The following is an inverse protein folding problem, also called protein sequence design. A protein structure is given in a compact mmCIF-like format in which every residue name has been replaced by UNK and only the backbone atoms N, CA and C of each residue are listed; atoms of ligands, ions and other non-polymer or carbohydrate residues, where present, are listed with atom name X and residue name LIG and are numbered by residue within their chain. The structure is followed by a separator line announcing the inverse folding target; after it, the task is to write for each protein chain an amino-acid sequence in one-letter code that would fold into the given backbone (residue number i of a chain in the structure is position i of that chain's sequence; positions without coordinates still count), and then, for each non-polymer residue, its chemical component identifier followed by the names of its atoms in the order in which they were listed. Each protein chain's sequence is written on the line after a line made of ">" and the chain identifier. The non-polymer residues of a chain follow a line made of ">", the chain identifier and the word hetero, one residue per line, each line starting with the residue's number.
data_IF_557844171165
#
_entry.id   IF_557844171165
#
_cell.length_a   1.000
_cell.length_b   1.000
_cell.length_c   1.000
_cell.angle_alpha   90.00
_cell.angle_beta   90.00
_cell.angle_gamma   90.00
#
_symmetry.space_group_name_H-M   'P 1'
#
loop_
_entity.id
_entity.type
_entity.pdbx_description
1 polymer ?
#
# COMPACT_ATOMS: atom_id res chain seq x y z
N UNK A 1 7.18 -18.51 12.57
CA UNK A 1 6.31 -17.14 12.13
C UNK A 1 6.34 -16.72 13.80
N UNK A 2 6.46 -15.43 13.58
CA UNK A 2 5.70 -14.90 14.61
C UNK A 2 4.37 -14.34 14.86
N UNK A 3 3.58 -15.28 15.48
CA UNK A 3 1.93 -14.97 15.79
C UNK A 3 1.29 -14.05 15.80
N UNK A 4 2.09 -13.38 16.65
CA UNK A 4 1.48 -11.85 17.37
C UNK A 4 1.70 -10.84 16.23
N UNK A 5 2.72 -10.47 15.75
CA UNK A 5 3.53 -9.95 15.01
C UNK A 5 1.86 -10.35 13.42
N UNK A 6 2.22 -11.36 13.08
CA UNK A 6 1.22 -11.94 12.01
C UNK A 6 -0.07 -10.96 12.53
N UNK A 7 -0.99 -11.51 14.00
CA UNK A 7 -2.32 -10.75 13.76
C UNK A 7 -2.38 -9.37 14.21
N UNK A 8 -0.95 -8.75 14.51
CA UNK A 8 -0.71 -7.51 13.97
C UNK A 8 -1.10 -6.96 12.74
N UNK A 9 -0.38 -7.39 12.10
CA UNK A 9 -0.11 -7.22 10.52
C UNK A 9 -1.24 -7.41 9.87
N UNK A 10 -1.93 -8.93 10.02
CA UNK A 10 -3.22 -8.70 9.56
C UNK A 10 -4.52 -7.47 10.27
N UNK A 11 -4.30 -7.12 11.15
CA UNK A 11 -5.33 -6.48 11.40
C UNK A 11 -5.31 -5.01 10.85
N UNK A 12 -3.79 -4.37 10.51
CA UNK A 12 -3.44 -3.51 9.80
C UNK A 12 -3.52 -3.37 8.18
N UNK A 13 -3.55 -5.03 7.89
CA UNK A 13 -3.70 -4.63 6.13
C UNK A 13 -4.96 -4.74 5.71
N UNK A 14 -6.30 -5.19 6.61
CA UNK A 14 -7.40 -4.99 6.79
C UNK A 14 -7.95 -3.42 6.78
N UNK A 15 -7.80 -2.48 7.76
CA UNK A 15 -7.60 -1.56 8.00
C UNK A 15 -7.08 -0.52 6.49
N UNK A 16 -6.47 -0.28 5.98
CA UNK A 16 -5.57 -0.35 5.19
C UNK A 16 -6.16 -0.70 3.62
N UNK A 17 -5.62 -1.79 3.15
CA UNK A 17 -6.74 -2.47 1.83
C UNK A 17 -7.83 -2.84 2.43
N UNK A 18 -8.93 -2.71 3.19
CA UNK A 18 -9.72 -3.53 3.96
C UNK A 18 -10.17 -5.09 3.99
N UNK A 19 -10.82 -5.25 4.46
CA UNK A 19 -11.32 -6.69 5.11
C UNK A 19 -11.57 -7.34 3.95
N UNK A 20 -12.36 -6.93 2.79
CA UNK A 20 -12.40 -8.05 1.78
C UNK A 20 -11.50 -7.89 0.87
N UNK A 21 -11.07 -7.26 0.31
CA UNK A 21 -9.68 -7.29 -0.46
C UNK A 21 -8.60 -8.20 0.15
N UNK A 22 -8.53 -8.69 1.76
CA UNK A 22 -7.48 -9.17 2.12
C UNK A 22 -7.61 -10.71 2.45
N UNK A 23 -8.97 -10.73 3.02
CA UNK A 23 -9.52 -12.08 2.94
C UNK A 23 -9.65 -12.76 1.30
N UNK A 24 -9.72 -12.07 0.74
CA UNK A 24 -9.91 -12.42 -0.48
C UNK A 24 -8.53 -12.99 -1.40
N UNK A 25 -7.46 -12.36 -0.84
CA UNK A 25 -6.17 -12.76 -1.25
C UNK A 25 -6.06 -13.71 -0.23
N UNK A 26 -5.97 -13.83 0.89
CA UNK A 26 -5.73 -15.44 1.92
C UNK A 26 -6.67 -16.35 1.03
N UNK A 27 -8.00 -16.14 0.93
CA UNK A 27 -8.49 -17.41 0.61
C UNK A 27 -8.38 -17.73 -0.85
N UNK A 28 -7.57 -17.26 -1.63
CA UNK A 28 -7.23 -17.49 -3.16
C UNK A 28 -5.42 -18.22 -2.92
N UNK A 29 -4.97 -18.24 -1.65
CA UNK A 29 -3.85 -18.51 -1.40
C UNK A 29 -3.96 -20.22 -1.67
N UNK A 30 -2.67 -20.84 -2.18
CA UNK A 30 -2.45 -21.97 -2.29
C UNK A 30 -1.25 -22.83 -1.73
N UNK A 31 -0.97 -23.90 -1.55
CA UNK A 31 0.66 -24.40 -0.81
C UNK A 31 1.82 -23.52 -1.38
N UNK A 32 1.21 -23.26 -2.75
CA UNK A 32 2.86 -22.48 -2.86
C UNK A 32 3.22 -21.49 -2.41
N UNK A 33 1.57 -20.48 -2.73
CA UNK A 33 1.79 -18.84 -2.29
C UNK A 33 1.24 -18.75 -0.91
N UNK A 34 0.63 -19.66 0.14
CA UNK A 34 0.63 -19.33 1.06
C UNK A 34 1.73 -18.95 2.23
N UNK A 35 2.87 -19.52 2.22
CA UNK A 35 3.64 -18.48 3.21
C UNK A 35 4.46 -17.88 2.48
N UNK A 36 4.14 -17.12 1.54
CA UNK A 36 4.29 -15.70 0.82
C UNK A 36 3.56 -14.57 1.43
N UNK A 37 2.03 -15.30 1.48
CA UNK A 37 1.49 -14.51 2.13
C UNK A 37 1.47 -13.95 3.26
N UNK A 38 2.03 -14.97 4.33
CA UNK A 38 2.44 -15.41 5.93
C UNK A 38 3.25 -14.28 5.74
N UNK A 39 4.33 -14.15 5.29
CA UNK A 39 5.69 -13.53 5.31
C UNK A 39 5.20 -11.47 4.88
N UNK A 40 4.39 -11.28 4.02
CA UNK A 40 3.93 -10.10 3.42
C UNK A 40 3.07 -9.50 5.28
N UNK A 41 2.51 -10.26 5.15
CA UNK A 41 1.23 -10.08 6.54
C UNK A 41 2.57 -9.95 7.62
N UNK A 42 2.95 -10.62 7.73
CA UNK A 42 3.53 -10.38 9.23
C UNK A 42 4.94 -9.32 9.34
N UNK A 43 6.09 -9.42 8.19
CA UNK A 43 7.08 -8.75 7.69
C UNK A 43 6.54 -7.42 7.25
N UNK A 44 5.94 -7.30 6.27
CA UNK A 44 5.49 -6.00 5.35
C UNK A 44 4.15 -5.10 6.82
N UNK A 45 3.28 -6.01 6.94
CA UNK A 45 2.37 -5.27 8.06
C UNK A 45 2.69 -5.16 9.27
N UNK A 46 3.01 -6.63 9.56
CA UNK A 46 3.29 -6.64 10.78
C UNK A 46 4.53 -6.07 11.72
N UNK A 47 5.40 -5.97 10.93
CA UNK A 47 7.03 -5.24 11.47
C UNK A 47 6.78 -4.29 10.82
N UNK A 48 6.63 -3.36 9.58
CA UNK A 48 6.70 -2.31 9.16
C UNK A 48 5.48 -1.33 9.41
N UNK A 49 4.53 -1.65 9.02
CA UNK A 49 3.29 -1.00 9.14
C UNK A 49 2.79 -0.61 10.51
N UNK A 50 3.24 -1.58 11.19
CA UNK A 50 2.79 -2.35 12.74
C UNK A 50 3.97 -0.93 13.92
N UNK A 51 4.83 -0.74 13.40
CA UNK A 51 5.62 0.32 13.83
C UNK A 51 4.80 2.29 14.01
N UNK A 52 4.50 1.95 15.09
CA UNK A 52 3.08 3.20 15.12
C UNK A 52 4.29 4.78 15.72
N UNK A 53 5.64 5.23 14.97
CA UNK A 53 6.22 5.87 14.75
C UNK A 53 5.67 6.72 13.58
N UNK A 54 5.56 6.10 12.99
CA UNK A 54 4.71 6.56 11.74
C UNK A 54 3.47 6.36 11.98
N UNK A 55 2.23 7.18 11.28
CA UNK A 55 1.16 6.62 11.77
C UNK A 55 0.72 6.34 9.93
N UNK A 56 -0.35 5.84 9.82
CA UNK A 56 -0.63 5.00 8.19
C UNK A 56 -0.90 6.12 7.22
N UNK A 57 -1.37 7.27 7.21
CA UNK A 57 -1.43 8.03 6.33
C UNK A 57 -0.11 8.19 5.97
N UNK A 58 1.05 8.52 7.06
CA UNK A 58 2.28 8.94 6.57
C UNK A 58 2.57 7.78 5.56
N UNK A 59 2.46 6.35 6.10
CA UNK A 59 3.15 5.70 5.37
C UNK A 59 2.78 4.95 4.50
N UNK A 60 1.31 5.42 3.85
CA UNK A 60 0.58 5.37 2.60
C UNK A 60 1.01 6.56 1.86
N UNK A 61 1.10 7.73 2.04
CA UNK A 61 1.96 8.76 1.47
C UNK A 61 3.85 8.50 0.96
N UNK A 62 4.50 7.09 1.96
CA UNK A 62 5.55 7.11 1.47
C UNK A 62 5.63 5.75 0.16
N UNK A 63 4.50 4.99 0.52
CA UNK A 63 4.43 4.43 -0.48
C UNK A 63 3.85 4.40 -1.80
N UNK A 64 2.88 5.45 -2.27
CA UNK A 64 2.63 6.11 -2.94
C UNK A 64 3.74 6.71 -3.89
N UNK A 65 4.82 7.26 -3.24
CA UNK A 65 5.77 7.77 -3.93
C UNK A 65 6.74 6.71 -4.57
N UNK A 66 7.00 5.49 -3.27
CA UNK A 66 7.91 4.83 -3.26
C UNK A 66 7.98 3.72 -5.13
N UNK A 67 6.17 3.31 -4.56
CA UNK A 67 5.84 2.75 -5.42
C UNK A 67 5.86 3.35 -7.51
N UNK A 68 5.47 4.19 -7.32
CA UNK A 68 5.56 5.05 -8.12
C UNK A 68 7.10 5.26 -8.78
N UNK A 69 8.32 5.44 -8.40
CA UNK A 69 9.57 5.40 -8.16
C UNK A 69 10.22 4.13 -8.78
N UNK A 70 9.34 3.06 -8.36
CA UNK A 70 9.62 1.57 -8.64
C UNK A 70 9.06 1.30 -9.75
N UNK A 71 7.93 2.13 -10.70
CA UNK A 71 7.12 2.20 -11.82
C UNK A 71 6.15 0.62 -11.75
N UNK A 72 5.65 0.39 -9.91
CA UNK A 72 4.72 -0.76 -10.31
C UNK A 72 2.92 -0.37 -10.57
N UNK A 73 2.94 -0.06 -11.03
CA UNK A 73 1.72 0.52 -11.14
C UNK A 73 0.31 0.12 -11.09
N UNK A 74 0.15 -1.29 -10.82
CA UNK A 74 -0.91 -2.28 -10.54
C UNK A 74 -1.16 -2.07 -8.75
N UNK A 75 0.01 -2.68 -8.47
CA UNK A 75 0.69 -2.18 -6.30
C UNK A 75 0.37 -0.98 -6.48
N UNK A 76 0.34 0.27 -7.23
CA UNK A 76 0.69 1.94 -7.04
C UNK A 76 -1.30 2.04 -6.76
N UNK A 77 -2.00 1.54 -7.87
CA UNK A 77 -3.81 1.43 -7.78
C UNK A 77 -3.88 1.02 -6.50
N UNK A 78 -3.76 -0.48 -6.15
CA UNK A 78 -4.31 -1.03 -4.70
C UNK A 78 -3.62 -0.07 -3.47
N UNK A 79 -2.63 0.64 -3.50
CA UNK A 79 -2.27 1.84 -2.84
C UNK A 79 -2.84 2.82 -2.58
N UNK A 80 -3.21 3.60 -3.78
CA UNK A 80 -4.33 4.72 -3.95
C UNK A 80 -5.20 4.26 -3.03
N UNK A 81 -6.07 3.30 -3.77
CA UNK A 81 -7.43 3.28 -3.09
C UNK A 81 -7.14 2.87 -1.47
N UNK A 82 -6.57 1.82 -0.70
CA UNK A 82 -5.79 2.17 0.30
C UNK A 82 -5.86 3.39 0.92
N UNK A 83 -4.95 4.15 0.61
CA UNK A 83 -4.65 5.48 1.01
C UNK A 83 -5.74 6.70 1.17
N UNK A 84 -7.07 6.46 0.22
CA UNK A 84 -8.10 6.90 0.10
C UNK A 84 -8.90 6.32 1.11
N UNK A 85 -8.70 5.22 1.42
CA UNK A 85 -9.97 4.58 2.56
C UNK A 85 -9.67 4.98 3.83
N UNK A 86 -8.14 5.17 3.72
CA UNK A 86 -7.79 5.46 5.18
C UNK A 86 -7.42 7.27 5.27
N UNK A 87 -8.43 7.85 4.18
CA UNK A 87 -8.39 9.32 4.53
C UNK A 87 -7.55 10.48 3.85
N UNK A 88 -6.85 10.13 3.39
CA UNK A 88 -5.22 10.69 2.57
C UNK A 88 -6.69 11.62 0.70
N UNK A 89 -6.55 13.12 1.02
CA UNK A 89 -6.98 13.28 0.80
C UNK A 89 -6.92 13.85 -0.97
N UNK A 90 -7.77 14.35 -1.90
CA UNK A 90 -7.19 14.42 -2.88
C UNK A 90 -6.28 15.62 -3.50
N UNK A 91 -6.74 16.50 -2.64
CA UNK A 91 -5.10 17.46 -2.70
C UNK A 91 -3.94 16.74 -2.07
N UNK A 92 -3.64 16.10 -1.64
CA UNK A 92 -2.46 15.51 -0.85
C UNK A 92 -2.49 14.64 -1.93
N UNK A 93 -2.89 13.80 -2.62
CA UNK A 93 -2.37 12.82 -3.83
C UNK A 93 -1.72 13.87 -4.74
N UNK A 94 -2.76 14.96 -5.22
CA UNK A 94 -2.10 15.91 -6.19
C UNK A 94 -0.60 16.58 -5.62
N UNK A 95 -0.75 16.83 -4.16
CA UNK A 95 0.69 16.94 -3.76
C UNK A 95 1.79 15.98 -4.21
N UNK A 96 1.36 15.24 -3.67
CA UNK A 96 2.74 13.67 -3.98
C UNK A 96 2.98 13.54 -5.27
N UNK A 97 2.16 13.57 -6.28
CA UNK A 97 2.26 12.81 -7.68
C UNK A 97 3.29 14.30 -7.99
N UNK A 98 2.63 15.64 -7.59
CA UNK A 98 3.63 16.43 -8.31
C UNK A 98 5.06 16.43 -8.08
N UNK A 99 5.48 16.21 -6.80
CA UNK A 99 6.78 15.68 -6.22
C UNK A 99 6.85 14.80 -6.55
N UNK A 100 6.87 13.72 -7.04
CA UNK A 100 6.88 12.64 -7.75
C UNK A 100 7.36 12.51 -9.05
N UNK A 101 6.50 13.70 -9.90
CA UNK A 101 6.82 14.08 -11.25
C UNK A 101 8.32 14.73 -11.55
N UNK A 102 8.44 15.76 -9.94
CA UNK A 102 9.51 16.58 -10.47
C UNK A 102 10.80 15.61 -10.25
N UNK A 103 10.99 14.27 -9.04
CA UNK A 103 12.20 13.80 -8.72
C UNK A 103 12.01 12.62 -9.31
N UNK A 104 10.82 11.84 -10.05
CA UNK A 104 11.05 10.51 -10.90
C UNK A 104 10.77 10.77 -12.25
N UNK A 105 10.55 11.80 -12.82
CA UNK A 105 9.55 11.93 -14.01
C UNK A 105 8.61 12.68 -14.33
N UNK A 106 8.55 13.40 -15.53
CA UNK A 106 7.18 13.17 -16.34
C UNK A 106 6.67 12.27 -16.47
N UNK A 107 6.89 11.39 -17.09
CA UNK A 107 6.41 9.77 -17.72
C UNK A 107 5.69 9.26 -16.41
N UNK A 108 6.16 9.24 -14.59
CA UNK A 108 5.93 8.71 -13.99
C UNK A 108 4.55 9.27 -13.81
N UNK A 109 4.50 10.37 -13.64
CA UNK A 109 3.77 11.53 -13.02
C UNK A 109 2.42 11.46 -14.30
N UNK A 110 2.91 11.39 -15.47
CA UNK A 110 1.42 11.33 -16.17
C UNK A 110 0.65 9.59 -16.27
N UNK A 111 1.65 8.39 -16.04
CA UNK A 111 0.99 7.37 -15.31
C UNK A 111 -0.15 7.15 -14.32
N UNK A 112 0.59 8.08 -13.30
CA UNK A 112 0.00 8.11 -12.16
C UNK A 112 -1.44 8.96 -12.04
N UNK A 113 -1.50 10.12 -12.91
CA UNK A 113 -2.64 11.07 -12.86
C UNK A 113 -3.31 10.31 -13.88
N UNK A 114 -3.14 9.61 -14.64
CA UNK A 114 -4.34 8.58 -15.28
C UNK A 114 -4.69 8.15 -14.86
N UNK A 115 -3.88 6.87 -13.45
CA UNK A 115 -4.67 6.18 -12.66
C UNK A 115 -5.85 6.84 -12.21
N UNK A 116 -5.09 7.87 -11.52
CA UNK A 116 -5.77 8.37 -10.04
C UNK A 116 -7.33 8.82 -10.81
N UNK A 117 -7.51 9.31 -11.93
CA UNK A 117 -8.32 9.90 -12.40
C UNK A 117 -9.70 8.66 -12.64
N UNK A 118 -9.61 7.59 -12.59
CA UNK A 118 -10.46 6.87 -13.15
C UNK A 118 -11.57 6.56 -12.24
#
# INVERSE_FOLDING_TARGET
>A
MDRERFEKGLAKRKAVLSAEHVERSLAQADDFSRPFQELVTEFCWGFAWGDERLDPKTRSMLNLAMIAALNRMHEWELHLKGALRIGITQDEIQAILHQVTVYCGIPVGVECFRIAKR
#
